data_IF_256231988453
#
_entry.id   IF_256231988453
#
_cell.length_a   1.000
_cell.length_b   1.000
_cell.length_c   1.000
_cell.angle_alpha   90.00
_cell.angle_beta   90.00
_cell.angle_gamma   90.00
#
_symmetry.space_group_name_H-M   'P 1'
#
loop_
_entity.id
_entity.type
_entity.pdbx_description
1 polymer ?
#
# COMPACT_ATOMS: atom_id res chain seq x y z
N UNK A 1 26.40 30.23 -7.42
CA UNK A 1 25.11 29.84 -6.25
C UNK A 1 24.05 28.46 -6.26
N UNK A 2 24.54 27.38 -6.49
CA UNK A 2 23.85 26.24 -6.58
C UNK A 2 23.83 25.24 -5.58
N UNK A 3 23.72 25.89 -4.45
CA UNK A 3 24.02 25.26 -3.33
C UNK A 3 22.43 25.11 -2.74
N UNK A 4 21.70 25.75 -2.93
CA UNK A 4 20.45 25.65 -2.30
C UNK A 4 19.37 24.91 -3.54
N UNK A 5 19.51 24.32 -4.23
CA UNK A 5 18.84 23.08 -5.14
C UNK A 5 19.10 21.25 -4.90
N UNK A 6 19.87 21.87 -3.41
CA UNK A 6 20.52 19.93 -3.29
C UNK A 6 19.92 19.82 -1.70
N UNK A 7 19.12 20.42 -1.30
CA UNK A 7 18.17 20.40 -0.33
C UNK A 7 16.95 20.04 -0.49
N UNK A 8 17.02 19.41 -1.42
CA UNK A 8 15.57 18.65 -1.48
C UNK A 8 15.11 17.50 -1.96
N UNK A 9 15.07 16.87 -1.61
CA UNK A 9 15.00 16.24 -0.92
C UNK A 9 13.92 15.23 -0.93
N UNK A 10 13.97 14.55 -2.24
CA UNK A 10 13.54 13.16 -2.48
C UNK A 10 14.43 12.31 -1.76
N UNK A 11 13.99 12.14 -0.56
CA UNK A 11 15.07 11.74 0.46
C UNK A 11 14.11 9.99 0.70
N UNK A 12 14.56 8.90 0.42
CA UNK A 12 14.32 7.73 0.91
C UNK A 12 15.02 7.77 2.75
N UNK A 13 13.82 8.16 3.50
CA UNK A 13 14.80 7.70 5.06
C UNK A 13 13.95 6.77 5.36
N UNK A 14 14.36 6.29 5.91
CA UNK A 14 13.75 4.84 6.81
C UNK A 14 13.89 5.74 8.43
N UNK A 15 12.50 6.22 8.82
CA UNK A 15 11.97 6.69 10.14
C UNK A 15 11.12 5.77 10.89
N UNK A 16 10.43 5.94 11.47
CA UNK A 16 10.10 5.16 12.47
C UNK A 16 9.03 6.14 13.29
N UNK A 17 7.34 5.63 13.11
CA UNK A 17 6.67 6.44 13.79
C UNK A 17 6.07 5.56 14.95
N UNK A 18 5.44 6.12 16.34
CA UNK A 18 4.83 5.66 17.35
C UNK A 18 3.06 5.51 17.05
N UNK A 19 3.15 3.97 16.93
CA UNK A 19 1.67 3.62 16.70
C UNK A 19 0.34 2.86 18.31
N UNK A 20 -0.20 3.00 18.65
CA UNK A 20 -1.02 2.31 19.53
C UNK A 20 -1.61 0.96 18.58
N UNK A 21 -0.93 -0.28 19.00
CA UNK A 21 -1.20 -1.82 18.49
C UNK A 21 -1.99 -2.27 19.51
N UNK A 22 -2.83 -2.99 18.58
CA UNK A 22 -3.21 -4.29 19.02
C UNK A 22 -2.42 -5.88 19.00
N UNK A 23 -2.07 -5.77 20.30
CA UNK A 23 -1.33 -7.62 19.68
C UNK A 23 -1.99 -8.27 19.34
N UNK A 24 -1.37 -8.74 18.59
CA UNK A 24 -1.96 -10.32 17.67
C UNK A 24 -0.66 -11.47 17.66
N UNK A 25 -1.08 -12.75 17.83
CA UNK A 25 -0.55 -14.18 17.40
C UNK A 25 0.25 -13.80 15.59
N UNK A 26 1.02 -13.93 15.52
CA UNK A 26 1.59 -14.43 14.42
C UNK A 26 0.92 -15.38 13.40
N UNK A 27 1.08 -16.57 14.60
CA UNK A 27 0.94 -18.32 13.86
C UNK A 27 -0.49 -18.52 14.84
N UNK A 28 -1.05 -18.80 13.89
CA UNK A 28 -2.11 -19.85 14.07
C UNK A 28 -1.61 -21.26 13.97
N UNK A 29 -2.46 -21.93 14.97
CA UNK A 29 -1.72 -23.73 15.32
C UNK A 29 -2.35 -25.05 14.77
N UNK A 30 -3.76 -24.09 14.43
CA UNK A 30 -4.62 -25.04 13.22
C UNK A 30 -4.07 -25.36 12.05
N UNK A 31 -3.25 -24.10 11.43
CA UNK A 31 -3.09 -23.89 10.30
C UNK A 31 -2.18 -25.20 9.55
N UNK A 32 -1.59 -25.72 9.79
CA UNK A 32 -0.95 -27.18 9.40
C UNK A 32 -2.24 -28.66 8.84
N UNK A 33 -3.32 -28.33 9.46
CA UNK A 33 -4.45 -28.77 9.00
C UNK A 33 -5.28 -28.75 7.73
N UNK A 34 -4.87 -27.42 7.36
CA UNK A 34 -5.87 -27.18 6.34
C UNK A 34 -4.84 -28.04 4.78
N UNK A 35 -5.67 -29.04 4.47
CA UNK A 35 -5.18 -29.35 3.04
C UNK A 35 -4.52 -28.76 1.89
N UNK A 36 -5.18 -27.16 2.09
CA UNK A 36 -4.67 -26.43 0.56
C UNK A 36 -3.31 -25.76 1.59
N UNK A 37 -2.75 -25.40 0.89
CA UNK A 37 -0.85 -25.06 1.46
C UNK A 37 -1.18 -23.40 1.10
N UNK A 38 -2.16 -23.18 2.21
CA UNK A 38 -2.22 -21.38 1.62
C UNK A 38 -0.75 -20.92 2.21
N UNK A 39 0.24 -20.30 1.76
CA UNK A 39 1.25 -20.29 2.11
C UNK A 39 1.71 -18.92 3.12
N UNK A 40 0.26 -18.24 3.40
CA UNK A 40 0.74 -17.26 4.39
C UNK A 40 0.04 -17.16 5.69
N UNK A 41 0.76 -16.38 7.05
CA UNK A 41 0.09 -16.60 7.81
C UNK A 41 -1.06 -16.27 8.14
N UNK A 42 -1.62 -16.83 9.48
CA UNK A 42 -3.15 -16.47 9.73
C UNK A 42 -2.81 -15.22 11.33
N UNK A 43 -3.52 -14.25 11.23
CA UNK A 43 -3.28 -13.82 12.42
C UNK A 43 -5.01 -13.70 13.06
N UNK A 44 -5.10 -14.45 13.98
CA UNK A 44 -6.46 -15.06 14.33
C UNK A 44 -6.37 -14.76 16.14
N UNK A 45 -5.34 -14.71 16.71
CA UNK A 45 -4.75 -14.40 18.20
C UNK A 45 -5.25 -13.18 18.30
N UNK A 46 -6.24 -12.37 18.32
CA UNK A 46 -6.05 -10.44 19.26
C UNK A 46 -6.28 -10.35 20.50
N UNK A 47 -5.26 -9.55 21.00
CA UNK A 47 -5.70 -8.98 22.03
C UNK A 47 -6.13 -7.55 22.05
N UNK A 48 -7.27 -7.01 22.56
CA UNK A 48 -7.88 -6.04 22.67
C UNK A 48 -7.08 -5.30 23.40
N UNK A 49 -5.59 -5.40 23.43
CA UNK A 49 -4.67 -3.96 24.34
C UNK A 49 -4.32 -3.27 23.50
N UNK A 50 -4.09 -1.99 23.88
CA UNK A 50 -3.53 -1.30 23.14
C UNK A 50 -2.24 -0.89 23.40
N UNK A 51 -0.61 -1.03 22.62
CA UNK A 51 0.43 -0.65 23.04
C UNK A 51 0.91 0.22 22.32
N UNK A 52 1.66 0.56 22.52
CA UNK A 52 2.89 1.70 22.07
C UNK A 52 3.80 0.96 21.24
N UNK A 53 4.00 0.99 20.27
CA UNK A 53 4.98 -0.03 18.92
C UNK A 53 5.60 0.88 18.02
N UNK A 54 6.87 1.31 18.10
CA UNK A 54 8.03 2.09 17.02
C UNK A 54 7.49 1.32 15.38
N UNK A 55 7.01 1.53 14.19
CA UNK A 55 7.11 1.01 13.25
C UNK A 55 8.07 2.31 12.02
N UNK A 56 8.93 1.05 11.29
CA UNK A 56 9.93 1.53 10.48
C UNK A 56 8.70 2.00 9.30
N UNK A 57 9.53 3.02 9.20
CA UNK A 57 8.28 4.06 7.52
C UNK A 57 9.29 4.26 6.30
N UNK A 58 9.06 4.54 5.37
CA UNK A 58 10.14 5.13 4.36
C UNK A 58 9.86 6.17 4.00
N UNK A 59 9.80 7.40 3.69
CA UNK A 59 9.59 8.54 3.14
C UNK A 59 10.58 9.24 1.82
N UNK A 60 9.73 9.51 1.00
CA UNK A 60 9.52 9.94 -0.04
C UNK A 60 9.43 11.64 0.29
N UNK A 61 10.04 12.49 -0.47
CA UNK A 61 9.39 14.02 0.00
C UNK A 61 10.35 15.26 -1.29
N UNK A 62 9.56 15.76 -1.21
CA UNK A 62 9.90 16.97 -2.19
C UNK A 62 9.20 18.34 -1.46
N UNK A 63 9.28 19.42 -2.60
CA UNK A 63 8.76 20.75 -1.88
C UNK A 63 6.91 21.05 -1.77
N UNK A 64 6.64 20.04 -2.55
CA UNK A 64 5.43 20.21 -2.52
C UNK A 64 4.39 19.02 -1.52
N UNK A 65 5.07 17.70 -1.37
CA UNK A 65 4.33 16.27 -0.84
C UNK A 65 5.67 15.65 0.02
N UNK A 66 4.91 15.22 1.37
CA UNK A 66 5.94 13.98 1.84
C UNK A 66 4.84 13.14 1.92
N UNK A 67 5.22 11.93 1.33
CA UNK A 67 4.71 10.85 1.35
C UNK A 67 5.65 9.73 2.38
N UNK A 68 4.64 8.78 3.26
CA UNK A 68 4.94 8.10 4.65
C UNK A 68 4.39 6.61 4.37
N UNK A 69 5.21 5.38 4.01
CA UNK A 69 5.15 4.35 3.84
C UNK A 69 5.57 3.58 5.12
N UNK A 70 4.74 2.49 4.54
CA UNK A 70 4.80 1.35 5.72
C UNK A 70 5.58 -0.13 5.69
N UNK A 71 6.82 0.05 5.55
CA UNK A 71 7.29 -1.35 4.74
C UNK A 71 6.86 -2.88 4.98
N UNK A 72 6.91 -2.48 6.56
CA UNK A 72 6.82 -3.93 7.49
C UNK A 72 5.23 -4.12 7.14
N UNK A 73 4.22 -3.52 6.60
CA UNK A 73 2.49 -3.72 6.51
C UNK A 73 2.27 -3.19 5.18
N UNK A 74 2.80 -4.18 4.19
CA UNK A 74 2.38 -4.19 2.60
C UNK A 74 2.65 -3.13 1.86
N UNK A 75 3.67 -2.50 2.33
CA UNK A 75 4.44 -1.09 1.49
C UNK A 75 2.92 -0.33 1.82
N UNK A 76 2.37 -0.26 2.82
CA UNK A 76 1.20 0.97 2.73
C UNK A 76 1.33 2.21 2.92
N UNK A 77 1.00 3.01 1.68
CA UNK A 77 0.87 4.22 1.67
C UNK A 77 0.36 4.97 3.04
N UNK A 78 0.69 5.33 4.47
CA UNK A 78 0.11 5.78 4.98
C UNK A 78 -0.42 7.09 5.50
N UNK A 79 0.71 8.17 4.60
CA UNK A 79 0.63 9.24 4.83
C UNK A 79 0.86 9.91 3.53
N UNK A 80 0.15 10.81 2.71
CA UNK A 80 0.30 11.70 2.22
C UNK A 80 0.29 13.29 2.17
N UNK A 81 1.26 13.85 2.65
CA UNK A 81 0.96 14.98 3.51
C UNK A 81 1.37 16.26 2.29
N UNK A 82 0.05 17.10 1.65
CA UNK A 82 0.36 18.32 1.32
C UNK A 82 0.61 19.58 1.84
N UNK A 83 2.11 20.08 1.33
CA UNK A 83 2.59 21.13 2.73
C UNK A 83 2.17 22.41 2.35
N UNK A 84 1.06 22.54 0.84
CA UNK A 84 1.08 24.02 0.68
C UNK A 84 -0.56 24.29 1.74
N UNK A 85 -0.85 22.83 1.63
CA UNK A 85 -2.45 23.24 1.82
C UNK A 85 -2.78 22.69 3.68
N UNK A 86 -1.04 22.30 3.92
CA UNK A 86 -0.64 21.72 5.33
C UNK A 86 -2.22 20.39 5.91
N UNK A 87 -1.82 19.73 5.26
CA UNK A 87 -2.62 18.28 5.37
C UNK A 87 -3.08 17.41 4.50
N UNK A 88 -2.91 16.17 5.69
CA UNK A 88 -2.56 14.62 5.40
C UNK A 88 -3.75 14.48 3.94
N UNK A 89 -3.36 14.12 2.87
CA UNK A 89 -4.34 13.83 1.65
C UNK A 89 -5.31 12.49 1.96
N UNK A 90 -5.15 11.82 2.47
CA UNK A 90 -5.27 10.49 3.03
C UNK A 90 -6.00 10.18 4.38
N UNK A 91 -7.07 9.27 4.39
CA UNK A 91 -7.74 8.86 6.06
C UNK A 91 -6.18 7.86 6.28
N UNK A 92 -6.47 8.48 7.28
CA UNK A 92 -5.63 7.58 8.48
C UNK A 92 -6.53 7.33 9.78
N UNK A 93 -5.97 5.99 10.67
CA UNK A 93 -6.95 5.54 11.99
C UNK A 93 -5.59 5.98 13.12
N UNK A 94 -5.71 6.69 14.23
CA UNK A 94 -4.49 6.93 15.10
C UNK A 94 -4.12 5.69 16.11
N UNK A 95 -4.78 4.16 15.68
CA UNK A 95 -4.80 2.83 15.99
C UNK A 95 -4.63 2.55 15.45
N UNK A 96 -3.55 1.53 14.66
CA UNK A 96 -3.46 0.46 13.73
C UNK A 96 -3.97 -0.81 14.36
N UNK A 97 -4.93 -1.49 13.84
CA UNK A 97 -6.17 -2.64 14.82
C UNK A 97 -5.83 -3.77 12.73
N UNK A 98 -5.09 -4.56 13.05
CA UNK A 98 -5.37 -5.61 12.65
C UNK A 98 -6.75 -6.64 12.64
N UNK A 99 -7.26 -7.20 11.54
CA UNK A 99 -8.39 -7.67 11.44
C UNK A 99 -8.30 -8.83 10.40
N UNK A 100 -9.01 -9.98 10.87
CA UNK A 100 -9.50 -10.98 9.23
C UNK A 100 -10.81 -10.63 8.66
N UNK A 101 -10.78 -9.43 8.59
CA UNK A 101 -12.26 -9.35 7.71
C UNK A 101 -11.82 -9.37 6.38
N UNK A 102 -10.84 -9.44 5.63
CA UNK A 102 -10.80 -10.33 4.46
C UNK A 102 -10.79 -11.84 4.12
N UNK A 103 -10.97 -12.39 3.02
CA UNK A 103 -10.53 -13.51 2.73
C UNK A 103 -9.50 -14.55 3.45
N UNK A 104 -8.93 -14.00 4.06
CA UNK A 104 -7.73 -15.13 4.64
C UNK A 104 -6.51 -14.09 5.03
N UNK A 105 -6.81 -12.70 5.58
CA UNK A 105 -5.59 -12.49 6.83
C UNK A 105 -6.00 -10.97 6.74
N UNK A 106 -5.72 -10.34 7.49
CA UNK A 106 -5.42 -9.02 8.52
C UNK A 106 -5.48 -8.36 7.16
N UNK A 107 -6.33 -7.36 7.70
CA UNK A 107 -6.56 -6.47 6.79
C UNK A 107 -6.64 -4.84 8.19
N UNK A 108 -5.96 -4.05 7.85
CA UNK A 108 -6.02 -2.88 8.72
C UNK A 108 -6.97 -1.07 7.94
N UNK A 109 -7.28 -0.29 8.54
CA UNK A 109 -7.78 0.73 7.87
C UNK A 109 -7.23 1.80 7.47
N UNK A 110 -7.44 2.57 6.71
CA UNK A 110 -6.37 4.03 6.18
C UNK A 110 -5.41 3.65 5.82
N UNK A 111 -4.98 4.91 4.91
CA UNK A 111 -3.92 4.88 3.72
C UNK A 111 -4.64 4.56 2.15
N UNK A 112 -3.10 3.67 1.62
CA UNK A 112 -3.42 3.40 0.61
C UNK A 112 -2.79 1.86 0.71
N UNK A 113 -3.62 0.81 0.32
CA UNK A 113 -3.87 -0.57 0.43
C UNK A 113 -3.57 -0.84 -1.52
N UNK A 114 -2.64 -1.95 -1.48
CA UNK A 114 -1.99 -2.88 -2.81
C UNK A 114 -2.40 -3.76 -2.65
N UNK A 115 -3.26 -4.83 -3.68
CA UNK A 115 -3.44 -5.70 -4.09
C UNK A 115 -3.17 -6.46 -5.34
N UNK A 116 -2.46 -8.01 -5.33
CA UNK A 116 -2.13 -8.72 -6.24
C UNK A 116 -2.57 -10.29 -5.78
N UNK A 117 -2.84 -11.09 -6.85
CA UNK A 117 -3.07 -12.28 -7.03
C UNK A 117 -4.00 -13.02 -6.64
N UNK A 118 -5.20 -12.39 -5.80
CA UNK A 118 -6.44 -12.60 -5.39
C UNK A 118 -7.46 -12.07 -5.59
N UNK A 119 -8.84 -12.66 -5.70
CA UNK A 119 -9.45 -11.81 -5.15
C UNK A 119 -10.02 -11.47 -3.45
N UNK A 120 -9.82 -9.98 -3.30
CA UNK A 120 -9.63 -9.40 -1.97
C UNK A 120 -8.60 -9.06 -1.56
N UNK A 121 -8.37 -9.14 -0.18
CA UNK A 121 -7.42 -8.55 0.24
C UNK A 121 -6.09 -9.05 0.60
N UNK A 122 -4.90 -8.61 -0.17
CA UNK A 122 -3.47 -9.67 -0.02
C UNK A 122 -2.77 -10.19 1.13
N UNK A 123 -2.62 -11.15 1.26
CA UNK A 123 -1.72 -11.63 2.23
C UNK A 123 -0.58 -10.94 3.02
N UNK A 124 0.08 -9.75 1.97
CA UNK A 124 1.03 -9.09 2.18
C UNK A 124 0.78 -8.07 2.95
N UNK A 125 -0.90 -7.31 2.87
CA UNK A 125 -1.41 -5.93 3.68
C UNK A 125 -0.53 -5.95 4.81
N UNK A 126 -0.68 -6.96 5.83
CA UNK A 126 0.22 -6.74 7.03
C UNK A 126 1.53 -7.57 7.40
N UNK A 127 2.23 -8.04 5.90
CA UNK A 127 3.09 -8.29 6.38
C UNK A 127 4.73 -7.53 5.83
N UNK A 128 5.88 -7.48 5.79
CA UNK A 128 7.08 -6.99 5.56
C UNK A 128 6.83 -7.39 3.96
N UNK A 129 7.75 -5.93 3.37
CA UNK A 129 8.23 -6.59 1.79
C UNK A 129 9.68 -5.84 2.27
N UNK A 130 10.41 -6.75 0.60
CA UNK A 130 11.61 -5.89 0.40
C UNK A 130 11.81 -4.30 0.13
N UNK A 131 12.74 -3.95 0.69
CA UNK A 131 12.69 -2.64 0.22
C UNK A 131 14.06 -2.06 -0.72
N UNK A 132 14.35 -1.40 -1.35
CA UNK A 132 15.10 -1.15 -2.12
C UNK A 132 15.33 0.83 -2.33
N UNK A 133 15.97 1.27 -2.58
CA UNK A 133 16.63 2.63 -3.24
C UNK A 133 16.97 2.30 -4.55
N UNK A 134 16.57 2.97 -5.89
CA UNK A 134 16.96 2.85 -7.04
C UNK A 134 16.80 4.21 -7.43
N UNK A 135 17.21 4.42 -8.92
CA UNK A 135 16.86 5.57 -9.63
C UNK A 135 15.78 5.36 -11.27
N UNK A 136 15.40 6.61 -11.25
CA UNK A 136 14.33 6.36 -13.05
C UNK A 136 15.99 6.46 -13.90
N UNK A 137 15.86 6.31 -15.22
CA UNK A 137 16.95 6.61 -15.93
C UNK A 137 16.79 8.35 -16.23
N UNK A 138 16.56 9.01 -15.70
CA UNK A 138 16.61 10.35 -15.55
C UNK A 138 17.76 11.08 -14.43
N UNK A 139 17.87 9.73 -13.39
CA UNK A 139 18.41 9.71 -12.18
C UNK A 139 17.27 10.13 -10.97
N UNK A 140 16.50 10.66 -10.82
CA UNK A 140 14.99 10.35 -9.80
C UNK A 140 15.14 9.29 -8.73
N UNK A 141 15.03 9.82 -7.63
CA UNK A 141 15.19 8.19 -6.54
C UNK A 141 13.88 7.62 -6.08
N UNK A 142 14.42 6.56 -6.58
CA UNK A 142 12.74 5.70 -6.46
C UNK A 142 13.49 4.69 -5.47
N UNK A 143 11.82 4.74 -4.19
CA UNK A 143 11.42 3.83 -3.26
C UNK A 143 10.89 2.83 -4.17
N UNK A 144 11.53 1.25 -4.12
CA UNK A 144 11.40 0.50 -5.04
C UNK A 144 10.94 -0.93 -3.36
N UNK A 145 9.26 -1.13 -3.52
CA UNK A 145 8.93 -2.59 -2.82
C UNK A 145 8.91 -3.49 -3.11
N UNK A 146 8.96 -4.36 -3.25
CA UNK A 146 8.96 -6.02 -3.76
C UNK A 146 8.77 -7.10 -2.84
N UNK A 147 7.97 -8.46 -3.42
CA UNK A 147 8.08 -9.34 -2.75
C UNK A 147 7.72 -10.31 -3.81
N UNK A 148 7.88 -11.79 -3.44
CA UNK A 148 6.94 -12.55 -4.53
C UNK A 148 5.65 -13.46 -4.45
N UNK A 149 4.79 -13.20 -4.67
CA UNK A 149 3.73 -13.89 -4.41
C UNK A 149 3.06 -15.23 -4.65
N UNK A 150 2.96 -16.14 -3.47
CA UNK A 150 3.21 -17.83 -3.29
C UNK A 150 2.38 -18.25 -3.84
N UNK A 151 0.60 -17.76 -4.32
CA UNK A 151 0.01 -18.63 -4.42
C UNK A 151 -0.11 -18.46 -6.31
N UNK A 152 0.20 -17.20 -6.78
CA UNK A 152 0.55 -17.34 -8.51
C UNK A 152 1.81 -17.47 -8.80
N UNK A 153 2.63 -17.26 -7.84
CA UNK A 153 4.08 -17.89 -8.24
C UNK A 153 5.04 -16.65 -9.08
N UNK A 154 4.38 -15.50 -9.09
CA UNK A 154 5.15 -13.99 -9.47
C UNK A 154 5.77 -13.17 -8.79
N UNK A 155 6.96 -12.47 -9.15
CA UNK A 155 7.54 -11.49 -8.74
C UNK A 155 7.05 -10.49 -8.98
N UNK A 156 6.69 -9.41 -7.45
CA UNK A 156 6.15 -7.93 -7.96
C UNK A 156 6.60 -6.70 -6.91
N UNK A 157 6.49 -5.96 -7.92
CA UNK A 157 7.24 -4.54 -7.44
C UNK A 157 6.59 -3.81 -7.60
N UNK A 158 6.82 -2.50 -6.53
CA UNK A 158 5.73 -1.09 -6.69
C UNK A 158 7.32 -0.18 -6.72
N UNK A 159 7.47 1.10 -7.39
CA UNK A 159 8.20 2.17 -7.77
C UNK A 159 7.38 3.15 -7.27
N UNK A 160 8.05 3.53 -6.50
CA UNK A 160 7.00 5.40 -6.16
C UNK A 160 8.63 6.37 -6.10
N UNK A 161 8.30 7.53 -6.45
CA UNK A 161 8.72 8.42 -7.07
C UNK A 161 8.96 10.05 -6.74
N UNK A 162 8.79 11.04 -6.26
CA UNK A 162 8.40 12.11 -6.45
C UNK A 162 9.24 12.64 -7.51
N UNK A 163 8.87 13.73 -8.38
CA UNK A 163 10.01 14.89 -9.56
C UNK A 163 9.90 16.50 -8.24
N UNK A 164 11.09 16.68 -8.49
CA UNK A 164 11.00 17.43 -7.39
C UNK A 164 10.27 18.98 -7.23
N UNK A 165 9.33 19.95 -8.09
CA UNK A 165 8.63 20.30 -7.91
C UNK A 165 6.73 19.23 -8.11
N UNK A 166 6.82 18.56 -8.12
CA UNK A 166 5.86 17.81 -8.40
C UNK A 166 4.43 17.72 -7.13
N UNK A 167 3.40 17.74 -7.33
CA UNK A 167 2.36 17.89 -6.60
C UNK A 167 1.58 16.94 -6.14
N UNK A 168 2.05 15.56 -7.23
CA UNK A 168 1.39 14.19 -7.11
C UNK A 168 2.51 13.13 -7.13
N UNK A 169 2.59 11.97 -6.25
CA UNK A 169 2.98 10.97 -6.35
C UNK A 169 2.97 9.70 -7.54
N UNK A 170 4.03 9.56 -7.99
CA UNK A 170 4.26 8.89 -9.05
C UNK A 170 4.11 7.10 -8.44
N UNK A 171 3.34 6.25 -9.02
CA UNK A 171 3.81 4.90 -8.67
C UNK A 171 3.74 4.17 -10.06
N UNK A 172 4.82 3.10 -10.22
CA UNK A 172 4.50 2.16 -11.10
C UNK A 172 4.47 0.95 -10.39
N UNK A 173 3.42 0.29 -11.12
CA UNK A 173 3.56 -1.40 -10.85
C UNK A 173 4.21 -2.27 -11.94
N UNK A 174 5.05 -2.86 -11.49
CA UNK A 174 5.49 -4.18 -12.12
C UNK A 174 5.24 -5.80 -11.64
N UNK A 175 4.66 -6.51 -12.63
CA UNK A 175 4.63 -8.09 -12.03
C UNK A 175 4.98 -9.26 -13.45
N UNK A 176 6.07 -9.77 -12.56
CA UNK A 176 7.00 -10.61 -13.67
C UNK A 176 6.23 -12.22 -13.48
N UNK A 177 6.07 -12.38 -15.00
CA UNK A 177 5.49 -13.78 -14.92
C UNK A 177 7.31 -14.66 -15.28
N UNK A 178 7.78 -15.39 -14.32
CA UNK A 178 8.81 -15.95 -14.72
C UNK A 178 8.67 -18.04 -15.02
N UNK A 179 7.86 -17.92 -15.21
CA UNK A 179 6.77 -19.40 -15.26
C UNK A 179 6.48 -19.37 -16.94
N UNK A 180 6.79 -20.57 -17.42
CA UNK A 180 5.90 -20.86 -19.11
C UNK A 180 4.10 -20.98 -19.07
N UNK A 181 3.67 -20.93 -18.33
CA UNK A 181 2.54 -20.65 -17.81
C UNK A 181 1.48 -19.51 -17.83
N UNK A 182 0.26 -19.80 -18.41
CA UNK A 182 -0.08 -18.29 -18.09
C UNK A 182 -0.96 -18.13 -16.70
N UNK A 183 -0.62 -17.33 -16.53
CA UNK A 183 -0.89 -16.92 -14.75
C UNK A 183 -1.64 -15.80 -15.28
N UNK A 184 -3.26 -16.23 -14.63
CA UNK A 184 -4.17 -14.62 -14.07
C UNK A 184 -3.93 -13.88 -13.23
N UNK A 185 -4.05 -12.60 -13.98
CA UNK A 185 -3.36 -11.57 -13.40
C UNK A 185 -4.33 -10.38 -12.66
N UNK A 186 -4.08 -10.15 -11.43
CA UNK A 186 -5.27 -9.59 -10.75
C UNK A 186 -4.61 -8.61 -10.13
N UNK A 187 -5.09 -7.43 -9.80
CA UNK A 187 -4.44 -5.98 -9.41
C UNK A 187 -5.20 -4.63 -9.13
N UNK A 188 -5.43 -4.31 -8.05
CA UNK A 188 -6.36 -3.26 -7.55
C UNK A 188 -5.70 -2.63 -6.31
N UNK A 189 -6.11 -1.58 -5.82
CA UNK A 189 -5.45 -0.69 -4.78
C UNK A 189 -7.14 -0.02 -4.36
N UNK A 190 -6.97 -0.03 -2.66
CA UNK A 190 -7.79 0.66 -2.12
C UNK A 190 -7.10 2.18 -1.22
N UNK A 191 -7.72 3.47 -1.21
CA UNK A 191 -7.89 4.08 -1.25
C UNK A 191 -8.50 5.00 0.10
N UNK A 192 -8.05 5.20 1.01
CA UNK A 192 -8.68 6.02 2.26
C UNK A 192 -8.70 7.34 2.04
N UNK A 193 -9.96 8.20 2.11
CA UNK A 193 -9.95 9.53 2.22
C UNK A 193 -10.51 10.11 3.18
N UNK A 194 -10.61 11.03 3.43
CA UNK A 194 -11.98 12.00 4.48
C UNK A 194 -13.03 11.80 3.53
N UNK A 195 -14.46 11.47 4.37
CA UNK A 195 -15.44 11.63 3.62
C UNK A 195 -15.98 12.98 4.07
N UNK A 196 -16.06 14.21 3.08
CA UNK A 196 -17.03 15.51 3.16
C UNK A 196 -18.28 15.32 2.95
N UNK A 197 -18.98 16.15 3.38
CA UNK A 197 -20.69 16.42 2.94
C UNK A 197 -21.29 16.68 1.97
N UNK A 198 -19.84 17.79 0.84
CA UNK A 198 -20.28 17.77 -0.34
C UNK A 198 -18.82 17.43 -1.07
N UNK A 199 -18.34 16.59 -1.27
CA UNK A 199 -17.63 15.52 -1.37
C UNK A 199 -18.00 14.79 -2.88
N UNK A 200 -17.16 14.83 -4.06
CA UNK A 200 -18.27 14.26 -4.85
C UNK A 200 -16.60 13.60 -5.78
N UNK A 201 -17.11 12.36 -6.53
CA UNK A 201 -15.75 11.83 -7.10
C UNK A 201 -15.60 12.04 -8.46
N UNK A 202 -14.30 12.81 -8.89
CA UNK A 202 -13.78 13.16 -10.10
C UNK A 202 -12.74 11.85 -10.79
N UNK A 203 -13.24 11.69 -12.20
CA UNK A 203 -12.27 10.92 -12.66
C UNK A 203 -11.79 11.30 -14.37
N UNK A 204 -10.97 11.13 -14.84
CA UNK A 204 -10.35 11.35 -16.14
C UNK A 204 -11.18 10.66 -17.34
N UNK A 205 -13.16 10.14 -17.02
CA UNK A 205 -12.79 9.49 -18.16
C UNK A 205 -14.80 9.61 -18.38
N UNK A 206 -14.88 10.00 -18.88
CA UNK A 206 -16.80 9.97 -19.36
C UNK A 206 -17.50 9.28 -19.31
N UNK A 207 -16.88 7.75 -19.19
CA UNK A 207 -17.66 6.24 -18.60
C UNK A 207 -17.01 5.22 -18.34
N UNK A 208 -17.90 4.04 -17.47
CA UNK A 208 -16.93 3.39 -16.18
C UNK A 208 -18.19 2.16 -16.31
N UNK A 209 -17.34 0.78 -16.01
CA UNK A 209 -17.73 -0.43 -15.66
C UNK A 209 -18.49 -0.34 -14.52
N UNK A 210 -19.72 -0.65 -14.42
CA UNK A 210 -20.01 -1.10 -12.88
C UNK A 210 -20.35 -2.53 -13.10
N UNK A 211 -19.51 -3.75 -12.11
CA UNK A 211 -19.95 -5.06 -11.74
C UNK A 211 -20.60 -4.94 -10.69
N UNK A 212 -21.70 -5.71 -11.02
CA UNK A 212 -22.68 -6.15 -9.13
C UNK A 212 -22.00 -7.63 -9.20
N UNK A 213 -21.02 -8.39 -9.67
CA UNK A 213 -20.83 -9.74 -9.13
C UNK A 213 -21.53 -10.89 -10.22
N UNK A 214 -22.77 -10.35 -10.50
CA UNK A 214 -23.07 -11.29 -12.09
C UNK A 214 -22.91 -10.34 -13.31
N UNK A 215 -23.22 -9.40 -13.27
CA UNK A 215 -23.36 -8.20 -14.26
C UNK A 215 -22.24 -6.98 -14.19
N UNK A 216 -21.97 -7.32 -15.51
CA UNK A 216 -21.48 -5.69 -16.09
C UNK A 216 -21.76 -4.65 -16.96
N UNK A 217 -21.89 -3.53 -16.63
CA UNK A 217 -22.63 -2.67 -17.37
C UNK A 217 -21.86 -1.19 -17.69
N UNK A 218 -21.71 -0.88 -18.55
CA UNK A 218 -21.78 0.46 -18.99
C UNK A 218 -22.14 1.57 -18.31
N UNK A 219 -21.99 2.38 -17.80
CA UNK A 219 -22.40 3.34 -17.33
C UNK A 219 -21.61 4.80 -17.45
N UNK A 220 -22.20 6.07 -18.02
CA UNK A 220 -21.78 7.49 -17.92
C UNK A 220 -21.35 7.88 -16.37
N UNK A 221 -20.24 8.68 -16.48
CA UNK A 221 -19.86 9.70 -15.94
C UNK A 221 -20.09 10.83 -16.02
N UNK A 222 -20.37 11.94 -14.96
CA UNK A 222 -21.00 12.50 -15.27
C UNK A 222 -19.49 14.16 -15.41
#
# INVERSE_FOLDING_TARGET
SSAASDVYKRQILQNSLKFYLDETDEIYEGYGKVADSYPYRQRNNYKRQLKEKQIRTAVLENNQLKAVFLPDYGGRLWELWDKNENRNLLYTNDVLQFSNLAVRNAWFSGGVEWNLGIIGHQPYTTEPLYVAETHTDEGEPVLRMYEYERIRGVTWQMDFWLDDDCSYLKCRMRIVNESTEVIPMYWWSNMAVPEYEQGHITVPASEAYAGTGVECRKVSLP
#
